data_IF_465314597718
#
_entry.id   IF_465314597718
#
_cell.length_a   1.000
_cell.length_b   1.000
_cell.length_c   1.000
_cell.angle_alpha   90.00
_cell.angle_beta   90.00
_cell.angle_gamma   90.00
#
_symmetry.space_group_name_H-M   'P 1'
#
loop_
_entity.id
_entity.type
_entity.pdbx_description
1 polymer ?
#
# COMPACT_ATOMS: atom_id res chain seq x y z
N UNK A 1 13.88 -18.44 -28.57
CA UNK A 1 13.92 -18.44 -27.15
C UNK A 1 13.22 -17.41 -26.46
N UNK A 2 11.39 -17.35 -26.04
CA UNK A 2 11.69 -15.97 -25.84
C UNK A 2 12.39 -15.38 -23.72
N UNK A 3 13.06 -14.25 -24.49
CA UNK A 3 13.56 -14.11 -22.85
C UNK A 3 12.07 -13.44 -21.61
N UNK A 4 12.05 -13.79 -20.76
CA UNK A 4 11.38 -13.76 -19.72
C UNK A 4 12.11 -12.50 -18.89
N UNK A 5 11.72 -11.04 -19.71
CA UNK A 5 11.88 -10.18 -18.35
C UNK A 5 11.35 -10.08 -16.89
N UNK A 6 11.93 -10.06 -16.17
CA UNK A 6 11.15 -9.68 -14.86
C UNK A 6 10.92 -8.67 -14.43
N UNK A 7 9.52 -8.23 -14.42
CA UNK A 7 9.38 -6.85 -14.23
C UNK A 7 9.68 -6.23 -12.87
N UNK A 8 9.00 -7.28 -11.96
CA UNK A 8 9.10 -7.28 -10.68
C UNK A 8 9.02 -8.20 -10.35
N UNK A 9 9.77 -8.59 -8.98
CA UNK A 9 9.85 -9.28 -7.80
C UNK A 9 9.24 -9.13 -6.48
N UNK A 10 7.90 -10.01 -6.39
CA UNK A 10 7.22 -9.71 -5.10
C UNK A 10 8.29 -11.00 -3.85
N UNK A 11 7.86 -10.32 -2.57
CA UNK A 11 8.78 -11.08 -1.57
C UNK A 11 6.92 -11.23 -0.69
N UNK A 12 6.89 -12.36 -0.24
CA UNK A 12 5.59 -12.50 0.99
C UNK A 12 6.93 -12.79 2.17
N UNK A 13 5.56 -12.25 3.41
CA UNK A 13 5.93 -13.17 4.60
C UNK A 13 5.76 -14.46 4.97
N UNK A 14 5.69 -14.97 6.23
CA UNK A 14 5.40 -16.68 6.76
C UNK A 14 3.78 -16.63 7.05
N UNK A 15 3.26 -15.49 6.93
CA UNK A 15 1.80 -15.42 6.85
C UNK A 15 1.21 -15.22 5.50
N UNK A 16 1.83 -15.84 4.49
CA UNK A 16 1.35 -15.53 2.99
C UNK A 16 0.81 -13.84 2.41
N UNK A 17 1.78 -12.86 3.06
CA UNK A 17 1.39 -11.54 2.56
C UNK A 17 2.49 -10.68 1.95
N UNK A 18 2.03 -10.46 1.11
CA UNK A 18 3.07 -9.28 0.48
C UNK A 18 3.76 -8.27 1.21
N UNK A 19 5.15 -8.76 1.49
CA UNK A 19 6.16 -7.97 2.35
C UNK A 19 6.83 -7.10 1.66
N UNK A 20 7.20 -7.45 0.23
CA UNK A 20 7.64 -6.34 -0.52
C UNK A 20 7.75 -6.27 -2.26
N UNK A 21 7.65 -5.34 -2.98
CA UNK A 21 7.49 -5.27 -4.35
C UNK A 21 8.86 -4.53 -5.04
N UNK A 22 9.73 -5.14 -5.81
CA UNK A 22 10.73 -4.99 -5.82
C UNK A 22 10.75 -5.12 -7.52
N UNK A 23 10.53 -3.65 -7.85
CA UNK A 23 10.46 -3.27 -9.17
C UNK A 23 11.54 -3.28 -10.18
N UNK A 24 11.89 -3.45 -11.51
CA UNK A 24 13.45 -3.88 -12.13
C UNK A 24 13.98 -2.50 -12.19
N UNK A 25 13.65 -1.88 -12.17
CA UNK A 25 13.75 0.04 -12.01
C UNK A 25 12.26 0.77 -11.22
N UNK A 26 13.31 1.37 -10.45
CA UNK A 26 12.48 2.36 -9.85
C UNK A 26 11.96 1.67 -7.95
N UNK A 27 11.41 2.74 -7.43
CA UNK A 27 11.37 2.46 -5.64
C UNK A 27 11.20 0.75 -4.92
N UNK A 28 11.64 0.06 -4.21
CA UNK A 28 11.32 -0.98 -3.24
C UNK A 28 10.11 -0.31 -2.67
N UNK A 29 8.88 -1.14 -2.69
CA UNK A 29 7.85 -0.99 -2.15
C UNK A 29 7.76 -2.28 -0.37
N UNK A 30 7.63 -1.90 0.58
CA UNK A 30 7.94 -2.41 2.24
C UNK A 30 6.13 -2.45 2.45
N UNK A 31 5.18 -3.59 3.07
CA UNK A 31 4.32 -3.26 2.97
C UNK A 31 4.47 -3.93 4.99
N UNK A 32 3.65 -3.31 5.54
CA UNK A 32 3.47 -4.00 7.18
C UNK A 32 2.32 -3.66 7.55
N UNK A 33 2.40 -4.56 8.01
CA UNK A 33 0.61 -5.65 8.71
C UNK A 33 0.47 -5.01 10.20
N UNK A 34 -0.99 -5.05 10.45
CA UNK A 34 -1.31 -5.39 12.44
C UNK A 34 -2.15 -6.54 11.93
N UNK A 35 -2.36 -7.73 12.19
CA UNK A 35 -2.74 -8.62 11.76
C UNK A 35 -2.90 -8.77 10.48
N UNK A 36 -4.20 -9.17 10.10
CA UNK A 36 -4.25 -9.05 8.51
C UNK A 36 -4.93 -7.80 7.76
N UNK A 37 -4.67 -6.60 8.55
CA UNK A 37 -4.40 -5.58 7.85
C UNK A 37 -3.52 -4.55 7.99
N UNK A 38 -3.03 -4.33 6.11
CA UNK A 38 -2.14 -2.97 5.64
C UNK A 38 -2.32 -2.12 6.37
N UNK A 39 -1.20 -1.47 7.52
CA UNK A 39 -1.19 -0.73 8.40
C UNK A 39 -0.40 0.62 7.67
N UNK A 40 1.00 0.05 7.23
CA UNK A 40 1.80 1.54 6.79
C UNK A 40 2.62 0.87 5.21
N UNK A 41 3.46 1.16 4.86
CA UNK A 41 3.74 1.16 3.76
C UNK A 41 4.70 2.33 3.36
N UNK A 42 6.25 1.51 2.92
CA UNK A 42 7.32 2.20 2.88
C UNK A 42 7.98 2.27 1.68
N UNK A 43 7.40 3.57 0.93
CA UNK A 43 8.52 3.31 -0.45
C UNK A 43 9.71 4.32 -0.91
N UNK A 44 10.77 3.91 -1.02
CA UNK A 44 11.82 4.69 -0.15
C UNK A 44 12.13 5.61 0.72
N UNK A 45 11.89 7.10 0.61
CA UNK A 45 12.00 7.83 1.60
C UNK A 45 10.44 8.34 1.77
N UNK A 46 9.96 7.56 1.08
CA UNK A 46 8.18 8.07 1.62
C UNK A 46 7.19 7.13 2.40
N UNK A 47 6.82 7.62 3.19
CA UNK A 47 6.09 6.40 4.59
C UNK A 47 4.45 7.02 4.55
N UNK A 48 4.02 5.89 4.09
CA UNK A 48 2.48 6.16 3.95
C UNK A 48 1.42 5.07 5.09
N UNK A 49 0.76 6.05 6.18
CA UNK A 49 -0.10 5.68 6.80
C UNK A 49 -1.62 4.79 5.91
N UNK A 50 -1.68 3.83 6.59
CA UNK A 50 -3.17 3.37 6.36
C UNK A 50 -4.23 3.42 7.58
N UNK A 51 -5.10 4.35 7.18
CA UNK A 51 -6.15 4.66 8.59
C UNK A 51 -7.28 3.91 8.81
N UNK A 52 -7.63 2.65 9.24
CA UNK A 52 -8.97 1.96 8.60
C UNK A 52 -9.96 1.98 10.33
N UNK A 53 -10.90 1.72 9.84
CA UNK A 53 -11.83 1.17 10.55
C UNK A 53 -12.78 -0.32 10.18
N UNK A 54 -12.19 -0.87 11.29
CA UNK A 54 -12.55 -2.43 10.97
C UNK A 54 -11.86 -2.46 9.02
N UNK A 55 -12.96 -3.08 8.32
CA UNK A 55 -12.29 -2.94 6.79
C UNK A 55 -12.32 -2.13 5.64
N UNK A 56 -12.70 -1.13 6.39
CA UNK A 56 -13.04 0.33 5.41
C UNK A 56 -11.51 1.24 5.62
N UNK A 57 -11.03 1.81 4.78
CA UNK A 57 -9.79 2.48 4.76
C UNK A 57 -10.67 3.76 4.94
N UNK A 58 -10.04 4.83 5.87
CA UNK A 58 -11.08 5.81 5.92
C UNK A 58 -9.91 7.05 5.44
N UNK A 59 -8.52 7.09 5.77
CA UNK A 59 -7.41 7.95 5.31
C UNK A 59 -6.45 7.08 5.21
N UNK A 60 -5.37 8.23 4.25
CA UNK A 60 -4.04 7.68 4.38
C UNK A 60 -3.27 8.65 4.67
N UNK A 61 -1.94 8.93 5.38
CA UNK A 61 -1.11 9.86 5.66
C UNK A 61 -0.08 9.69 5.26
N UNK A 62 0.86 10.51 4.68
CA UNK A 62 2.37 10.85 4.60
C UNK A 62 3.05 11.91 5.38
N UNK A 63 4.07 12.44 4.97
CA UNK A 63 4.83 13.72 5.68
C UNK A 63 4.36 14.65 4.71
N UNK A 64 3.85 14.82 3.31
CA UNK A 64 3.33 15.41 2.64
C UNK A 64 1.95 15.88 2.65
N UNK A 65 0.88 14.84 3.14
CA UNK A 65 -0.48 14.94 2.93
C UNK A 65 -1.04 13.93 3.62
N UNK A 66 -1.96 14.48 4.24
CA UNK A 66 -3.25 13.16 4.48
C UNK A 66 -4.70 13.48 3.28
N UNK A 67 -4.92 12.33 2.95
CA UNK A 67 -5.79 11.92 2.28
C UNK A 67 -7.32 11.33 2.58
N UNK A 68 -8.33 11.72 2.61
CA UNK A 68 -9.81 11.11 3.30
C UNK A 68 -10.12 10.50 2.53
N UNK A 69 -10.66 9.70 2.73
CA UNK A 69 -11.02 8.11 0.94
C UNK A 69 -12.44 8.29 1.39
N UNK A 70 -12.70 8.66 0.59
CA UNK A 70 -14.57 7.97 0.06
C UNK A 70 -14.91 6.59 -0.84
N UNK A 71 -15.80 5.82 0.27
CA UNK A 71 -15.58 4.25 -0.66
C UNK A 71 -17.17 3.66 -0.74
N UNK A 72 -17.11 2.58 -1.25
CA UNK A 72 -18.07 2.09 -1.71
C UNK A 72 -18.68 0.97 -0.56
N UNK A 73 -19.80 0.17 -0.38
CA UNK A 73 -20.46 -0.52 0.47
C UNK A 73 -19.28 -1.71 0.77
N UNK A 74 -18.25 -1.85 -0.91
CA UNK A 74 -17.64 -2.98 -0.56
C UNK A 74 -15.93 -2.57 -0.19
N UNK A 75 -15.80 -1.45 0.18
CA UNK A 75 -14.69 -0.84 0.65
C UNK A 75 -13.87 -0.20 -0.26
N UNK A 76 -14.17 -0.68 -1.76
CA UNK A 76 -13.44 0.40 -3.04
C UNK A 76 -13.56 1.92 -2.90
N UNK A 77 -12.54 2.19 -3.02
CA UNK A 77 -12.35 3.54 -3.33
C UNK A 77 -12.45 4.25 -4.25
N UNK A 78 -13.54 5.07 -4.56
CA UNK A 78 -14.25 5.94 -5.01
C UNK A 78 -13.29 7.38 -5.14
N UNK A 79 -13.45 7.87 -3.96
CA UNK A 79 -13.31 9.12 -4.13
C UNK A 79 -12.03 9.64 -3.05
N UNK A 80 -11.50 10.79 -3.26
CA UNK A 80 -9.97 11.32 -2.55
C UNK A 80 -10.33 12.50 -2.61
N UNK A 81 -9.96 13.34 -0.86
CA UNK A 81 -9.76 14.85 -0.82
C UNK A 81 -8.48 14.83 0.20
N UNK A 82 -8.12 15.73 0.05
CA UNK A 82 -6.99 16.63 1.18
C UNK A 82 -7.71 17.34 2.16
N UNK A 83 -7.13 16.45 3.26
CA UNK A 83 -7.36 17.28 4.33
C UNK A 83 -6.18 18.44 4.85
N UNK A 84 -6.80 19.13 4.60
CA UNK A 84 -5.37 20.73 4.45
C UNK A 84 -5.40 20.77 2.81
#
# INVERSE_FOLDING_TARGET
MRQQTTLCRYRYDALDRLAARTPVAGTIARSFYQSDTLVSEIQGAEHVRFLHRDRQLLATQSALATLLIGSDQQHSVLHTVSAG
#
